data_IF_250046405002
#
_entry.id   IF_250046405002
#
_cell.length_a   1.000
_cell.length_b   1.000
_cell.length_c   1.000
_cell.angle_alpha   90.00
_cell.angle_beta   90.00
_cell.angle_gamma   90.00
#
_symmetry.space_group_name_H-M   'P 1'
#
loop_
_entity.id
_entity.type
_entity.pdbx_description
1 polymer ?
#
# COMPACT_ATOMS: atom_id res chain seq x y z
N UNK A 1 -10.91 24.18 18.48
CA UNK A 1 -12.07 23.05 18.44
C UNK A 1 -11.49 21.68 19.15
N UNK A 2 -12.00 22.01 20.69
CA UNK A 2 -11.71 21.05 21.76
C UNK A 2 -11.46 19.34 21.22
N UNK A 3 -10.45 18.51 21.69
CA UNK A 3 -10.72 17.20 21.22
C UNK A 3 -11.96 16.37 21.41
N UNK A 4 -12.69 17.28 22.85
CA UNK A 4 -13.92 16.38 23.49
C UNK A 4 -15.49 16.74 22.14
N UNK A 5 -15.12 17.64 21.42
CA UNK A 5 -15.91 18.21 20.56
C UNK A 5 -15.85 17.31 18.98
N UNK A 6 -14.72 16.78 19.13
CA UNK A 6 -14.49 15.89 17.84
C UNK A 6 -15.29 14.35 17.88
N UNK A 7 -14.68 14.30 19.65
CA UNK A 7 -15.42 12.87 19.76
C UNK A 7 -16.76 12.40 19.42
N UNK A 8 -17.53 13.43 19.96
CA UNK A 8 -19.24 13.32 20.19
C UNK A 8 -19.80 13.52 18.27
N UNK A 9 -18.90 13.91 17.81
CA UNK A 9 -19.20 14.14 16.23
C UNK A 9 -18.77 12.99 15.73
N UNK A 10 -17.76 12.19 15.95
CA UNK A 10 -17.06 10.92 15.25
C UNK A 10 -18.69 9.92 15.96
N UNK A 11 -18.33 9.82 16.88
CA UNK A 11 -19.60 8.69 17.89
C UNK A 11 -20.79 9.31 16.79
N UNK A 12 -21.36 10.20 16.57
CA UNK A 12 -22.92 10.28 16.01
C UNK A 12 -22.33 9.65 14.71
N UNK A 13 -21.23 10.00 13.61
CA UNK A 13 -21.05 9.84 12.33
C UNK A 13 -21.09 7.95 12.24
N UNK A 14 -20.91 7.49 13.52
CA UNK A 14 -20.33 6.21 13.61
C UNK A 14 -21.98 5.58 13.92
N UNK A 15 -22.66 6.08 14.60
CA UNK A 15 -24.39 5.71 15.36
C UNK A 15 -25.10 5.85 13.96
N UNK A 16 -24.62 6.97 13.33
CA UNK A 16 -25.62 6.79 11.72
C UNK A 16 -25.39 6.12 11.10
N UNK A 17 -23.89 5.98 10.88
CA UNK A 17 -23.33 4.36 9.34
C UNK A 17 -23.62 3.25 9.69
N UNK A 18 -24.16 3.15 11.46
CA UNK A 18 -24.70 1.87 11.99
C UNK A 18 -26.19 1.86 11.82
N UNK A 19 -26.75 2.83 11.99
CA UNK A 19 -28.51 2.94 11.29
C UNK A 19 -28.70 2.85 9.78
N UNK A 20 -27.45 3.09 8.81
CA UNK A 20 -27.67 2.99 7.53
C UNK A 20 -27.84 1.39 7.32
N UNK A 21 -29.54 0.92 6.20
CA UNK A 21 -29.75 -0.51 6.20
C UNK A 21 -28.40 -0.85 5.24
N UNK A 22 -27.70 -1.70 5.60
CA UNK A 22 -26.84 -2.59 4.42
C UNK A 22 -27.23 -2.38 2.95
N UNK A 23 -26.28 -2.22 2.45
CA UNK A 23 -26.57 -1.95 1.10
C UNK A 23 -26.16 -3.29 0.62
N UNK A 24 -27.15 -4.10 -0.26
CA UNK A 24 -26.79 -5.56 -0.50
C UNK A 24 -26.22 -5.00 -2.16
N UNK A 25 -25.50 -4.52 -2.20
CA UNK A 25 -24.69 -4.52 -3.98
C UNK A 25 -23.70 -4.78 -4.24
N UNK A 26 -23.75 -6.15 -4.95
CA UNK A 26 -22.58 -6.69 -5.68
C UNK A 26 -21.86 -5.89 -7.02
N UNK A 27 -21.03 -6.16 -6.72
CA UNK A 27 -19.82 -5.11 -7.48
C UNK A 27 -18.80 -5.83 -8.06
N UNK A 28 -17.81 -5.31 -9.73
CA UNK A 28 -16.80 -5.90 -10.07
C UNK A 28 -15.95 -4.97 -10.11
N UNK A 29 -14.42 -5.11 -9.52
CA UNK A 29 -13.17 -3.31 -9.60
C UNK A 29 -12.96 -4.22 -10.14
N UNK A 30 -11.53 -3.98 -10.63
CA UNK A 30 -10.33 -4.07 -11.50
C UNK A 30 -9.78 -3.15 -12.18
N UNK A 31 -8.52 -3.12 -13.31
CA UNK A 31 -7.83 -4.21 -12.92
C UNK A 31 -6.28 -4.31 -12.87
N UNK A 32 -6.05 -3.55 -11.68
CA UNK A 32 -4.82 -3.47 -11.83
C UNK A 32 -4.72 -4.18 -10.39
N UNK A 33 -2.81 -4.55 -9.80
CA UNK A 33 -2.55 -5.26 -8.39
C UNK A 33 -0.86 -4.28 -8.32
N UNK A 34 -0.93 -3.98 -7.48
CA UNK A 34 0.42 -4.11 -7.06
C UNK A 34 0.52 -4.42 -5.35
N UNK A 35 1.90 -4.71 -5.06
CA UNK A 35 2.30 -5.01 -3.60
C UNK A 35 3.10 -3.94 -3.46
N UNK A 36 2.26 -2.63 -2.56
CA UNK A 36 3.39 -1.73 -1.53
C UNK A 36 4.51 -2.14 -0.60
N UNK A 37 5.73 -2.14 -1.12
CA UNK A 37 6.57 -2.38 0.03
C UNK A 37 7.31 -0.95 0.72
N UNK A 38 6.86 -0.80 1.72
CA UNK A 38 7.41 0.50 2.49
C UNK A 38 8.48 0.08 3.31
N UNK A 39 9.69 0.96 3.13
CA UNK A 39 10.79 0.94 2.99
C UNK A 39 11.68 2.03 4.20
N UNK A 40 12.32 1.92 5.18
CA UNK A 40 12.90 3.36 5.65
C UNK A 40 14.65 3.11 5.30
N UNK A 41 15.19 4.50 4.76
CA UNK A 41 16.73 4.14 4.37
C UNK A 41 17.76 4.42 5.80
N UNK A 42 18.58 3.51 5.93
CA UNK A 42 19.54 3.51 6.83
C UNK A 42 20.38 4.78 6.60
N UNK A 43 20.27 5.79 7.61
CA UNK A 43 21.26 6.89 7.67
C UNK A 43 23.08 6.23 8.29
N UNK A 44 22.91 5.51 9.25
CA UNK A 44 23.83 5.14 10.12
C UNK A 44 23.55 4.00 10.78
N UNK A 45 24.32 2.85 10.87
CA UNK A 45 23.96 1.35 11.57
C UNK A 45 25.66 1.35 12.61
N UNK A 46 24.84 1.36 13.57
CA UNK A 46 26.01 1.19 14.74
C UNK A 46 26.38 0.02 15.19
N UNK A 47 25.48 -0.94 15.22
CA UNK A 47 25.06 -2.31 15.88
C UNK A 47 23.77 -3.04 14.58
N UNK A 48 23.25 -4.45 15.23
CA UNK A 48 22.27 -4.88 14.31
C UNK A 48 20.81 -4.18 14.63
N UNK A 49 20.61 -3.44 16.44
CA UNK A 49 19.59 -2.98 16.74
C UNK A 49 19.66 -1.43 16.84
N UNK A 50 20.64 -0.80 16.41
CA UNK A 50 21.06 0.29 16.70
C UNK A 50 20.91 1.25 15.37
N UNK A 51 20.37 1.69 14.79
CA UNK A 51 19.52 2.14 13.60
C UNK A 51 19.31 3.66 13.58
N UNK A 52 19.69 4.28 12.50
CA UNK A 52 19.33 5.81 12.59
C UNK A 52 18.89 5.84 10.94
N UNK A 53 17.33 6.29 10.75
CA UNK A 53 17.14 6.40 9.14
C UNK A 53 17.21 8.06 8.85
N UNK A 54 17.34 8.15 7.12
CA UNK A 54 16.96 9.65 6.92
C UNK A 54 15.41 9.87 7.29
N UNK A 55 15.52 10.79 8.12
CA UNK A 55 13.90 11.67 8.73
C UNK A 55 13.08 12.47 6.77
N UNK A 56 14.23 13.00 6.33
CA UNK A 56 13.52 13.96 5.08
C UNK A 56 14.49 13.48 3.85
N UNK A 57 13.30 13.94 2.84
CA UNK A 57 13.85 13.83 1.70
C UNK A 57 15.09 14.74 0.88
N UNK A 58 15.41 15.91 1.88
CA UNK A 58 16.18 16.90 1.49
C UNK A 58 17.86 15.97 2.29
N UNK A 59 17.80 15.39 3.19
CA UNK A 59 19.08 14.78 3.68
C UNK A 59 19.49 13.77 2.91
N UNK A 60 18.32 12.67 2.62
CA UNK A 60 18.55 11.55 1.54
C UNK A 60 19.42 12.03 0.15
N UNK A 61 18.49 13.18 -0.26
CA UNK A 61 18.62 13.44 -1.93
C UNK A 61 20.12 14.29 -1.87
N UNK A 62 20.70 14.62 -0.70
CA UNK A 62 22.39 15.43 -0.62
C UNK A 62 22.74 14.17 -0.36
N UNK A 63 22.52 12.79 0.39
CA UNK A 63 23.31 11.60 -0.51
C UNK A 63 23.24 11.41 -1.30
N UNK A 64 22.26 11.26 -2.19
CA UNK A 64 22.21 10.96 -3.49
C UNK A 64 23.19 11.35 -4.33
N UNK A 65 23.34 12.72 -4.28
CA UNK A 65 24.04 13.64 -4.73
C UNK A 65 25.47 13.62 -4.80
N UNK A 66 25.87 13.21 -3.64
CA UNK A 66 27.51 12.90 -3.05
C UNK A 66 27.36 11.54 -3.92
N UNK A 67 26.94 10.70 -4.81
CA UNK A 67 27.08 9.66 -4.83
C UNK A 67 26.95 9.90 -6.42
N UNK A 68 26.84 11.05 -7.51
CA UNK A 68 27.44 11.41 -8.42
C UNK A 68 29.00 11.15 -9.03
N UNK A 69 29.04 10.49 -10.04
CA UNK A 69 30.16 10.09 -10.43
C UNK A 69 31.17 8.47 -9.75
N UNK A 70 30.25 8.32 -8.54
CA UNK A 70 30.54 7.29 -8.15
C UNK A 70 29.36 6.26 -7.71
N UNK A 71 29.93 4.94 -7.00
CA UNK A 71 28.61 4.30 -6.57
C UNK A 71 28.46 4.29 -5.11
N UNK A 72 27.37 4.40 -4.61
CA UNK A 72 26.84 4.15 -3.05
C UNK A 72 26.23 3.37 -3.00
N UNK A 73 26.43 2.47 -1.89
CA UNK A 73 25.35 1.67 -1.25
C UNK A 73 24.87 2.37 -0.30
N UNK A 74 23.44 1.66 -0.27
CA UNK A 74 22.35 2.56 0.62
C UNK A 74 21.45 1.04 1.02
N UNK A 75 21.54 0.94 2.29
CA UNK A 75 20.59 -0.09 3.39
C UNK A 75 19.04 0.57 3.62
N UNK A 76 18.44 -0.23 3.17
CA UNK A 76 16.85 -0.59 3.16
C UNK A 76 16.59 -1.53 4.53
N UNK A 77 15.37 -0.66 4.69
CA UNK A 77 15.12 -1.71 6.32
C UNK A 77 13.37 -1.80 5.67
N UNK A 78 12.84 -3.07 4.98
CA UNK A 78 11.57 -3.14 5.48
C UNK A 78 10.78 -2.66 6.53
N UNK A 79 9.34 -2.06 6.39
CA UNK A 79 9.11 -1.37 7.50
C UNK A 79 7.13 -2.20 7.31
N UNK A 80 6.75 -2.31 6.37
CA UNK A 80 5.51 -2.67 5.87
C UNK A 80 5.69 -3.23 4.48
N UNK A 81 4.82 -4.52 4.35
CA UNK A 81 3.53 -4.46 3.01
C UNK A 81 2.37 -4.63 2.72
N UNK A 82 1.85 -3.98 1.93
CA UNK A 82 0.59 -3.98 1.77
C UNK A 82 -0.26 -4.18 0.58
N UNK A 83 -1.46 -4.24 0.55
CA UNK A 83 -2.30 -3.98 -0.72
C UNK A 83 -2.14 -2.42 -1.82
N UNK A 84 -1.81 -2.61 -2.85
CA UNK A 84 -1.78 -1.16 -3.85
C UNK A 84 -2.20 -1.66 -4.77
N UNK A 85 -2.29 -0.35 -5.42
CA UNK A 85 -3.35 -0.49 -6.80
C UNK A 85 -4.33 -0.07 -6.23
N UNK A 86 -5.25 1.30 -7.30
CA UNK A 86 -6.64 1.34 -7.12
C UNK A 86 -7.76 0.57 -7.07
N UNK A 87 -7.11 -0.25 -7.85
CA UNK A 87 -8.61 -1.38 -7.88
C UNK A 87 -8.61 -2.61 -6.70
N UNK A 88 -7.39 -2.96 -5.98
CA UNK A 88 -7.64 -3.75 -5.12
C UNK A 88 -8.00 -3.09 -3.36
N UNK A 89 -7.29 -1.71 -3.85
CA UNK A 89 -7.44 -1.02 -2.48
C UNK A 89 -8.58 -0.59 -2.31
N UNK A 90 -9.79 0.10 -3.40
CA UNK A 90 -11.20 -0.12 -3.63
C UNK A 90 -11.85 -0.98 -3.04
N UNK A 91 -11.43 -2.42 -3.55
CA UNK A 91 -12.36 -3.09 -3.54
C UNK A 91 -12.42 -3.90 -2.42
N UNK A 92 -11.31 -4.03 -1.39
CA UNK A 92 -11.06 -4.14 0.16
C UNK A 92 -11.76 -2.87 0.71
N UNK A 93 -11.62 -1.95 0.39
CA UNK A 93 -12.79 -1.26 1.11
C UNK A 93 -14.23 -0.88 1.08
N UNK A 94 -14.49 -1.06 -0.09
CA UNK A 94 -16.04 -1.62 -0.11
C UNK A 94 -16.35 -3.18 0.54
N UNK A 95 -15.49 -3.99 0.56
CA UNK A 95 -15.79 -5.22 1.07
C UNK A 95 -15.88 -4.82 2.68
N UNK A 96 -14.85 -4.27 3.17
CA UNK A 96 -14.73 -3.79 4.36
C UNK A 96 -16.37 -2.86 5.01
N UNK A 97 -17.02 -2.26 3.85
CA UNK A 97 -18.20 -1.43 4.34
C UNK A 97 -19.74 -2.71 4.19
N UNK A 98 -19.12 -3.93 3.65
CA UNK A 98 -20.13 -4.81 3.65
C UNK A 98 -20.85 -5.48 2.47
N UNK A 99 -19.98 -4.80 0.81
CA UNK A 99 -20.95 -5.10 0.06
C UNK A 99 -19.76 -6.46 -0.66
N UNK A 100 -20.56 -7.42 -1.87
CA UNK A 100 -20.03 -7.97 -2.01
C UNK A 100 -18.99 -7.98 -3.55
N UNK A 101 -17.63 -8.01 -3.59
CA UNK A 101 -17.18 -7.48 -4.11
C UNK A 101 -16.45 -8.36 -4.76
N UNK A 102 -16.36 -8.23 -6.59
CA UNK A 102 -15.61 -9.15 -7.15
C UNK A 102 -14.17 -8.08 -7.51
N UNK A 103 -12.96 -8.48 -6.79
CA UNK A 103 -11.85 -7.78 -7.53
C UNK A 103 -10.98 -8.65 -8.46
N UNK A 104 -10.88 -7.76 -9.79
CA UNK A 104 -10.69 -8.63 -10.85
C UNK A 104 -8.90 -8.29 -10.88
N UNK A 105 -8.11 -8.75 -11.32
CA UNK A 105 -6.50 -8.08 -11.00
C UNK A 105 -5.40 -8.74 -11.17
N UNK A 106 -4.12 -8.28 -11.15
CA UNK A 106 -3.28 -8.51 -11.33
C UNK A 106 -2.71 -9.29 -9.78
N UNK A 107 -3.23 -9.75 -8.82
CA UNK A 107 -3.12 -10.51 -7.67
C UNK A 107 -2.30 -11.38 -7.15
N UNK A 108 -1.47 -12.36 -8.43
CA UNK A 108 -0.50 -13.29 -8.09
C UNK A 108 0.63 -12.57 -7.23
N UNK A 109 1.31 -13.11 -6.40
CA UNK A 109 2.70 -12.75 -5.91
C UNK A 109 3.30 -14.22 -5.37
N UNK A 110 4.51 -14.74 -6.85
CA UNK A 110 5.55 -15.51 -6.42
C UNK A 110 6.55 -15.11 -5.06
N UNK A 111 6.40 -16.17 -3.92
CA UNK A 111 7.41 -15.93 -3.08
C UNK A 111 6.69 -14.97 -2.03
N UNK A 112 6.62 -15.18 -0.60
CA UNK A 112 6.89 -14.18 0.93
C UNK A 112 5.01 -14.02 1.49
N UNK A 113 4.53 -13.63 2.18
CA UNK A 113 3.21 -13.19 2.49
C UNK A 113 2.77 -12.23 1.30
N UNK A 114 1.26 -12.67 0.69
CA UNK A 114 1.02 -11.97 -0.48
C UNK A 114 0.07 -11.31 0.39
N UNK A 115 -0.48 -9.68 0.28
CA UNK A 115 -1.02 -8.92 1.40
C UNK A 115 -2.49 -8.89 0.84
N UNK A 116 -3.01 -9.37 -0.59
CA UNK A 116 -4.21 -9.48 -0.71
C UNK A 116 -4.88 -10.96 -0.41
N UNK A 117 -4.73 -11.79 0.39
CA UNK A 117 -4.77 -12.34 1.42
C UNK A 117 -5.84 -11.92 2.69
N UNK A 118 -5.06 -10.86 2.72
CA UNK A 118 -5.62 -10.02 3.79
C UNK A 118 -7.57 -9.33 3.75
N UNK A 119 -7.53 -9.26 2.73
CA UNK A 119 -9.06 -8.71 2.11
C UNK A 119 -10.10 -10.15 3.13
N UNK A 120 -11.17 -8.71 2.96
CA UNK A 120 -12.62 -9.69 3.45
C UNK A 120 -12.66 -11.07 2.37
N UNK A 121 -13.39 -11.87 2.88
CA UNK A 121 -13.97 -13.07 2.51
C UNK A 121 -15.08 -12.56 2.09
N UNK A 122 -15.89 -11.42 2.00
CA UNK A 122 -16.48 -11.08 1.00
C UNK A 122 -16.11 -10.59 0.20
N UNK A 123 -14.81 -10.32 0.00
CA UNK A 123 -13.97 -10.04 -1.60
C UNK A 123 -13.58 -11.03 -2.03
N UNK A 124 -14.15 -11.40 -3.32
CA UNK A 124 -13.78 -12.61 -4.21
C UNK A 124 -12.92 -12.17 -5.40
N UNK A 125 -11.15 -12.73 -4.70
CA UNK A 125 -10.57 -12.49 -5.78
C UNK A 125 -10.62 -13.28 -6.88
N UNK A 126 -10.28 -12.32 -8.09
CA UNK A 126 -9.89 -13.49 -10.01
C UNK A 126 -9.08 -13.07 -9.87
N UNK A 127 -7.02 -13.50 -9.77
CA UNK A 127 -6.13 -12.92 -10.65
C UNK A 127 -5.80 -13.73 -12.25
N UNK A 128 -5.39 -12.81 -12.88
CA UNK A 128 -4.60 -13.39 -14.27
C UNK A 128 -3.63 -13.03 -14.15
N UNK A 129 -2.40 -12.41 -13.02
CA UNK A 129 -0.87 -12.79 -13.43
C UNK A 129 -0.47 -12.13 -12.31
N UNK A 130 0.96 -11.94 -12.18
CA UNK A 130 1.74 -11.38 -11.05
C UNK A 130 1.52 -9.65 -10.68
N UNK A 131 1.10 -9.78 -9.42
CA UNK A 131 1.10 -8.01 -8.66
C UNK A 131 2.38 -6.84 -9.55
N UNK A 132 2.06 -5.91 -9.79
CA UNK A 132 3.52 -5.28 -9.76
C UNK A 132 4.28 -4.67 -7.96
N UNK A 133 5.38 -4.29 -8.37
CA UNK A 133 5.57 -3.53 -6.98
C UNK A 133 6.18 -2.48 -7.27
N UNK A 134 5.66 -1.92 -5.89
CA UNK A 134 6.40 -0.54 -5.54
C UNK A 134 7.37 -0.34 -4.38
N UNK A 135 8.47 0.08 -4.31
CA UNK A 135 9.46 0.66 -3.40
C UNK A 135 8.98 2.01 -3.00
N UNK A 136 8.28 2.20 -1.92
CA UNK A 136 7.92 3.32 -1.63
C UNK A 136 9.26 3.85 -0.50
N UNK A 137 9.78 4.69 -0.13
CA UNK A 137 10.79 5.32 0.67
C UNK A 137 10.22 6.17 1.40
N UNK A 138 10.20 5.89 2.74
CA UNK A 138 9.75 6.60 3.70
C UNK A 138 10.18 7.68 4.46
N UNK A 139 9.98 8.72 4.41
CA UNK A 139 10.45 10.01 5.53
C UNK A 139 9.38 10.82 6.54
N UNK A 140 9.75 11.66 6.89
CA UNK A 140 8.21 12.24 8.24
C UNK A 140 8.56 13.35 7.34
N UNK A 141 8.94 13.91 5.75
CA UNK A 141 8.51 14.95 5.22
C UNK A 141 7.90 14.34 3.99
N UNK A 142 8.09 13.24 3.42
CA UNK A 142 7.06 12.55 2.40
C UNK A 142 7.47 11.07 2.28
N UNK A 143 7.20 10.94 0.66
CA UNK A 143 7.72 9.15 0.07
C UNK A 143 8.29 9.97 -0.90
N UNK A 144 9.15 8.61 -1.49
CA UNK A 144 9.56 8.71 -2.48
C UNK A 144 9.49 7.30 -3.09
N UNK A 145 8.32 7.14 -4.12
CA UNK A 145 7.86 5.72 -4.54
C UNK A 145 8.59 5.55 -6.02
N UNK A 146 9.43 4.11 -6.37
CA UNK A 146 10.21 3.73 -6.88
C UNK A 146 9.23 2.40 -7.76
N UNK A 147 8.67 2.62 -8.38
CA UNK A 147 7.28 1.83 -9.68
C UNK A 147 8.24 0.90 -10.35
N UNK A 148 8.20 -0.48 -10.06
CA UNK A 148 8.24 -1.74 -10.57
C UNK A 148 7.53 -2.27 -11.29
N UNK A 149 6.91 -1.81 -12.92
CA UNK A 149 6.10 -2.08 -13.83
C UNK A 149 6.13 -3.58 -14.58
N UNK A 150 5.95 -4.22 -13.66
CA UNK A 150 6.12 -5.34 -14.85
C UNK A 150 5.02 -5.33 -15.53
N UNK A 151 5.39 -5.23 -16.79
CA UNK A 151 4.55 -4.95 -17.66
C UNK A 151 3.50 -6.06 -18.75
N UNK A 152 2.78 -6.48 -17.94
CA UNK A 152 1.81 -7.14 -18.00
C UNK A 152 0.76 -6.34 -18.68
N UNK A 153 1.02 -6.84 -20.09
CA UNK A 153 0.06 -6.04 -21.22
C UNK A 153 -1.38 -6.96 -21.27
N UNK A 154 -1.93 -6.21 -20.62
CA UNK A 154 -3.44 -7.05 -21.16
C UNK A 154 -3.56 -6.86 -22.46
N UNK A 155 -4.03 -8.44 -22.84
CA UNK A 155 -4.19 -8.53 -24.39
C UNK A 155 -5.72 -9.04 -23.84
N UNK A 156 -6.75 -8.72 -24.76
CA UNK A 156 -8.59 -9.51 -24.56
C UNK A 156 -8.21 -10.68 -25.10
N UNK A 157 -7.20 -11.34 -25.18
CA UNK A 157 -7.27 -12.79 -25.21
C UNK A 157 -7.13 -13.93 -24.39
N UNK A 158 -6.59 -12.75 -22.61
CA UNK A 158 -6.47 -13.16 -21.27
C UNK A 158 -7.75 -13.44 -20.70
#
# INVERSE_FOLDING_TARGET
MTIYQNQNVIQSVVDYLRSCPQIDIACSVGFDGYVDELYHVVKTRKSQDELRFYNSIESFGKRILQASQKSADLELVLSQRKIGGNGPILSNALALLGSKVTCIGTLDLEGGDNPFQEMPRSCRQISFGSASHTIALEFDDGKVMLGNLRGNYFTWEQ
#
